data_IF_260232243552
#
_entry.id   IF_260232243552
#
_cell.length_a   1.000
_cell.length_b   1.000
_cell.length_c   1.000
_cell.angle_alpha   90.00
_cell.angle_beta   90.00
_cell.angle_gamma   90.00
#
_symmetry.space_group_name_H-M   'P 1'
#
loop_
_entity.id
_entity.type
_entity.pdbx_description
1 polymer ?
#
# COMPACT_ATOMS: atom_id res chain seq x y z
N UNK A 1 -10.08 58.27 11.37
CA UNK A 1 -10.23 59.44 12.22
C UNK A 1 -8.48 58.89 13.44
N UNK A 2 -7.65 59.76 13.78
CA UNK A 2 -7.10 59.30 14.63
C UNK A 2 -7.42 59.44 15.88
N UNK A 3 -7.98 58.78 16.41
CA UNK A 3 -7.96 58.76 17.88
C UNK A 3 -6.72 58.32 19.02
N UNK A 4 -5.59 59.53 18.70
CA UNK A 4 -4.40 59.15 19.55
C UNK A 4 -4.99 59.29 21.47
N UNK A 5 -4.79 58.06 22.14
CA UNK A 5 -5.19 58.53 23.31
C UNK A 5 -4.44 59.08 24.18
N UNK A 6 -4.34 60.52 24.23
CA UNK A 6 -3.15 61.10 24.64
C UNK A 6 -3.65 61.50 26.09
N UNK A 7 -2.79 61.06 27.13
CA UNK A 7 -3.70 61.39 28.68
C UNK A 7 -3.41 62.76 28.86
N UNK A 8 -4.07 63.37 29.43
CA UNK A 8 -3.66 65.11 29.13
C UNK A 8 -3.68 65.00 30.97
N UNK A 9 -2.53 65.07 31.31
CA UNK A 9 -1.97 65.39 32.97
C UNK A 9 -2.44 66.90 33.30
N UNK A 10 -2.45 67.76 33.10
CA UNK A 10 -3.16 69.10 33.09
C UNK A 10 -4.65 68.93 33.79
N UNK A 11 -5.59 68.03 32.59
CA UNK A 11 -6.85 68.27 32.96
C UNK A 11 -6.78 67.25 33.93
N UNK A 12 -6.13 66.41 33.97
CA UNK A 12 -6.13 65.23 35.21
C UNK A 12 -5.76 66.12 36.67
N UNK A 13 -4.96 66.70 36.50
CA UNK A 13 -4.72 67.88 38.02
C UNK A 13 -6.00 68.28 38.31
N UNK A 14 -6.27 69.74 37.44
CA UNK A 14 -7.26 70.05 37.46
C UNK A 14 -8.37 69.23 38.37
N UNK A 15 -8.98 68.04 37.44
CA UNK A 15 -9.89 67.43 38.43
C UNK A 15 -9.59 67.07 39.68
N UNK A 16 -8.60 66.53 39.74
CA UNK A 16 -8.48 66.25 40.85
C UNK A 16 -8.73 67.15 42.24
N UNK A 17 -7.65 68.46 41.87
CA UNK A 17 -7.90 69.27 42.65
C UNK A 17 -9.37 70.00 42.44
N UNK A 18 -10.33 69.93 41.37
CA UNK A 18 -11.64 70.19 42.19
C UNK A 18 -12.47 69.51 42.78
N UNK A 19 -11.92 67.99 42.97
CA UNK A 19 -12.47 67.24 43.96
C UNK A 19 -11.83 67.26 45.66
N UNK A 20 -10.70 68.06 45.98
CA UNK A 20 -10.35 68.25 46.83
C UNK A 20 -8.87 68.04 47.34
N UNK A 21 -8.05 67.07 46.40
CA UNK A 21 -6.56 67.09 46.66
C UNK A 21 -6.04 68.52 46.31
N UNK A 22 -4.86 68.37 47.02
CA UNK A 22 -3.86 68.81 47.05
C UNK A 22 -2.99 69.14 45.64
N UNK A 23 -2.53 70.49 45.57
CA UNK A 23 -1.89 70.44 44.46
C UNK A 23 -0.46 69.40 44.21
N UNK A 24 -0.13 69.02 45.07
CA UNK A 24 1.17 68.48 45.42
C UNK A 24 0.62 66.32 44.99
N UNK A 25 -0.39 66.34 46.10
CA UNK A 25 -1.38 65.08 45.87
C UNK A 25 -1.61 64.81 44.06
N UNK A 26 -2.16 65.92 43.41
CA UNK A 26 -3.06 65.42 41.98
C UNK A 26 -1.30 65.82 41.07
N UNK A 27 -0.15 66.44 41.28
CA UNK A 27 0.89 66.46 40.38
C UNK A 27 1.06 65.03 40.56
N UNK A 28 1.53 64.09 42.04
CA UNK A 28 2.25 63.35 41.94
C UNK A 28 1.47 61.92 41.11
N UNK A 29 0.21 62.11 41.91
CA UNK A 29 -1.02 60.89 41.14
C UNK A 29 -0.71 61.26 39.41
N UNK A 30 -0.56 62.28 39.35
CA UNK A 30 -0.69 62.61 37.16
C UNK A 30 0.10 61.71 37.15
N UNK A 31 1.74 62.32 37.25
CA UNK A 31 3.13 61.89 36.63
C UNK A 31 2.89 60.64 37.10
N UNK A 32 2.81 59.43 38.08
CA UNK A 32 2.39 58.55 38.24
C UNK A 32 1.70 57.15 37.09
N UNK A 33 0.48 58.25 37.17
CA UNK A 33 -0.14 57.81 36.27
C UNK A 33 0.16 57.90 34.32
N UNK A 34 1.02 58.74 34.26
CA UNK A 34 1.39 59.23 32.82
C UNK A 34 2.25 57.93 32.90
N UNK A 35 3.69 57.80 33.82
CA UNK A 35 4.67 56.95 33.72
C UNK A 35 4.23 55.55 32.97
N UNK A 36 3.31 54.78 34.09
CA UNK A 36 2.60 53.87 34.02
C UNK A 36 1.82 53.79 32.58
N UNK A 37 1.21 55.15 31.65
CA UNK A 37 0.72 54.55 30.50
C UNK A 37 1.54 54.64 29.37
N UNK A 38 2.61 55.28 29.80
CA UNK A 38 3.91 54.99 28.64
C UNK A 38 4.85 54.31 28.76
N UNK A 39 4.64 53.81 30.02
CA UNK A 39 5.89 52.45 30.44
C UNK A 39 4.88 50.96 30.02
N UNK A 40 3.38 50.73 30.22
CA UNK A 40 2.67 49.89 30.40
C UNK A 40 1.88 49.26 28.96
N UNK A 41 1.99 50.64 27.89
CA UNK A 41 0.46 50.47 26.63
C UNK A 41 1.78 49.99 25.72
N UNK A 42 1.56 49.11 24.59
CA UNK A 42 2.15 49.22 23.43
C UNK A 42 1.70 49.98 22.85
N UNK A 43 2.58 50.73 21.58
CA UNK A 43 2.78 51.97 20.99
C UNK A 43 2.01 51.55 19.89
N UNK A 44 1.43 52.57 18.92
CA UNK A 44 0.75 52.05 17.27
C UNK A 44 2.37 51.66 16.72
N UNK A 45 3.33 51.98 16.94
CA UNK A 45 4.80 51.29 15.92
C UNK A 45 4.63 49.51 16.60
N UNK A 46 4.34 49.63 17.92
CA UNK A 46 4.46 48.21 18.43
C UNK A 46 3.98 47.54 17.65
N UNK A 47 2.61 47.60 17.06
CA UNK A 47 1.55 46.86 16.85
C UNK A 47 1.58 46.92 15.35
N UNK A 48 2.48 47.81 14.88
CA UNK A 48 2.78 47.89 13.45
C UNK A 48 4.05 46.84 13.10
N UNK A 49 5.10 46.90 13.85
CA UNK A 49 5.98 46.10 13.92
C UNK A 49 5.79 44.72 14.16
N UNK A 50 4.45 44.41 14.75
CA UNK A 50 4.10 42.99 15.11
C UNK A 50 3.60 42.74 13.59
N UNK A 51 2.36 43.51 13.37
CA UNK A 51 1.57 43.25 12.47
C UNK A 51 3.03 42.77 10.58
N UNK A 52 4.04 43.71 10.95
CA UNK A 52 5.11 43.47 9.74
C UNK A 52 5.43 41.66 9.86
N UNK A 53 5.80 41.64 11.12
CA UNK A 53 6.80 40.24 11.64
C UNK A 53 5.60 39.54 11.12
N UNK A 54 4.37 39.32 11.05
CA UNK A 54 3.52 38.01 11.83
C UNK A 54 3.16 38.29 9.92
N UNK A 55 2.69 39.14 9.16
CA UNK A 55 2.71 38.87 7.64
C UNK A 55 4.04 38.37 7.05
N UNK A 56 5.16 38.75 7.97
CA UNK A 56 6.68 38.22 7.06
C UNK A 56 6.50 36.59 7.10
N UNK A 57 5.86 35.83 8.53
CA UNK A 57 6.10 34.36 9.11
C UNK A 57 4.85 33.63 8.32
N UNK A 58 3.73 34.41 7.95
CA UNK A 58 2.57 33.86 7.28
C UNK A 58 3.14 33.62 5.44
N UNK A 59 3.91 34.63 5.27
CA UNK A 59 4.38 34.06 3.75
C UNK A 59 5.55 33.51 3.45
N UNK A 60 6.23 32.76 4.85
CA UNK A 60 7.40 32.17 4.89
C UNK A 60 6.25 30.84 5.24
N UNK A 61 5.45 30.65 5.70
CA UNK A 61 4.52 29.69 6.12
C UNK A 61 3.75 29.07 5.18
N UNK A 62 3.19 29.80 4.12
CA UNK A 62 2.30 29.47 3.03
C UNK A 62 3.52 28.98 2.12
N UNK A 63 5.16 29.85 2.03
CA UNK A 63 6.21 29.45 1.01
C UNK A 63 6.56 27.65 1.64
N UNK A 64 6.46 27.34 2.71
CA UNK A 64 6.65 26.43 3.13
C UNK A 64 5.74 25.23 2.73
N UNK A 65 4.40 25.55 3.20
CA UNK A 65 3.87 24.58 2.70
C UNK A 65 3.58 24.00 1.43
N UNK A 66 3.69 25.48 0.27
CA UNK A 66 3.94 24.93 -0.75
C UNK A 66 4.63 23.93 -1.74
N UNK A 67 5.69 24.44 -0.66
CA UNK A 67 7.00 23.60 -1.45
C UNK A 67 6.55 22.24 -0.72
N UNK A 68 6.26 21.63 0.56
CA UNK A 68 5.65 20.34 1.31
C UNK A 68 5.23 19.60 0.27
N UNK A 69 3.66 20.73 -0.17
CA UNK A 69 2.99 19.77 -1.00
C UNK A 69 3.71 19.39 -2.72
N UNK A 70 4.35 20.17 -3.20
CA UNK A 70 5.11 19.56 -4.20
C UNK A 70 5.59 18.09 -4.00
N UNK A 71 6.40 18.53 -3.14
CA UNK A 71 7.37 17.46 -2.34
C UNK A 71 6.69 16.06 -2.56
N UNK A 72 6.05 16.30 -1.39
CA UNK A 72 4.63 15.01 -1.38
C UNK A 72 3.64 14.79 -2.88
N UNK A 73 3.62 15.21 -3.76
CA UNK A 73 3.12 15.27 -4.92
C UNK A 73 4.20 14.50 -5.66
N UNK A 74 5.26 14.72 -5.57
CA UNK A 74 6.06 13.90 -6.65
C UNK A 74 6.54 12.95 -5.88
N UNK A 75 6.89 12.67 -4.52
CA UNK A 75 6.72 11.46 -3.84
C UNK A 75 5.82 10.65 -4.36
N UNK A 76 4.56 10.82 -4.14
CA UNK A 76 3.16 9.87 -4.34
C UNK A 76 3.50 9.45 -6.07
N UNK A 77 3.56 10.17 -6.81
CA UNK A 77 3.81 10.44 -8.70
C UNK A 77 5.12 9.20 -8.75
N UNK A 78 6.06 9.24 -7.79
CA UNK A 78 6.93 8.13 -7.87
C UNK A 78 7.02 6.80 -7.67
N UNK A 79 6.24 6.74 -5.98
CA UNK A 79 5.73 5.50 -5.39
C UNK A 79 4.56 4.60 -6.52
N UNK A 80 3.11 5.98 -7.13
CA UNK A 80 2.85 5.01 -7.86
C UNK A 80 3.26 4.23 -9.40
N UNK A 81 4.66 4.85 -9.76
CA UNK A 81 5.34 3.87 -11.21
C UNK A 81 5.98 2.86 -10.55
N UNK A 82 6.75 3.12 -9.33
CA UNK A 82 7.87 1.94 -8.77
C UNK A 82 6.44 0.84 -8.64
N UNK A 83 5.24 1.02 -8.18
CA UNK A 83 4.18 0.22 -7.96
C UNK A 83 3.68 -0.39 -9.07
N UNK A 84 3.11 0.25 -10.28
CA UNK A 84 2.93 0.01 -11.75
C UNK A 84 3.97 -1.03 -12.15
N UNK A 85 5.50 -0.65 -12.19
CA UNK A 85 6.03 -1.46 -12.68
C UNK A 85 6.50 -2.67 -11.85
N UNK A 86 6.73 -2.81 -10.90
CA UNK A 86 6.39 -3.95 -9.85
C UNK A 86 5.15 -4.47 -10.59
N UNK A 87 3.94 -4.31 -9.94
CA UNK A 87 2.89 -5.08 -10.45
C UNK A 87 3.17 -5.41 -12.32
N UNK A 88 3.53 -4.77 -13.46
CA UNK A 88 3.80 -5.36 -14.53
C UNK A 88 4.52 -6.83 -14.33
N UNK A 89 6.14 -6.22 -13.68
CA UNK A 89 6.84 -7.47 -13.69
C UNK A 89 6.00 -8.68 -12.90
N UNK A 90 5.47 -8.48 -12.11
CA UNK A 90 4.92 -9.99 -10.86
C UNK A 90 3.78 -10.84 -12.24
N UNK A 91 3.03 -10.28 -12.61
CA UNK A 91 2.35 -10.71 -13.99
C UNK A 91 2.74 -11.31 -15.08
N UNK A 92 4.03 -10.50 -15.49
CA UNK A 92 4.75 -11.30 -16.53
C UNK A 92 5.36 -12.68 -16.32
N UNK A 93 5.84 -12.67 -14.99
CA UNK A 93 6.47 -13.99 -14.22
C UNK A 93 5.35 -14.76 -13.72
N UNK A 94 4.29 -14.29 -13.38
CA UNK A 94 3.12 -15.32 -12.95
C UNK A 94 2.97 -16.08 -14.68
N UNK A 95 2.97 -15.21 -15.75
CA UNK A 95 2.10 -15.69 -17.07
C UNK A 95 3.14 -16.47 -17.00
N UNK A 96 4.87 -16.70 -17.00
CA UNK A 96 5.96 -17.45 -17.34
C UNK A 96 5.97 -19.04 -16.40
N UNK A 97 5.30 -18.63 -15.31
CA UNK A 97 5.19 -19.74 -14.77
C UNK A 97 4.30 -20.49 -15.11
N UNK A 98 2.96 -20.34 -15.28
CA UNK A 98 1.90 -20.83 -15.73
C UNK A 98 2.03 -21.63 -17.22
N UNK A 99 2.60 -20.76 -18.08
CA UNK A 99 2.99 -21.45 -19.28
C UNK A 99 4.12 -22.60 -19.31
N UNK A 100 5.13 -22.52 -18.10
CA UNK A 100 5.75 -23.63 -17.26
C UNK A 100 5.04 -24.42 -16.96
N UNK A 101 4.34 -24.35 -16.57
CA UNK A 101 3.21 -25.42 -15.55
C UNK A 101 2.35 -26.28 -16.63
N UNK A 102 2.03 -25.68 -17.70
CA UNK A 102 1.21 -26.12 -18.29
C UNK A 102 2.07 -26.85 -19.63
N UNK A 103 3.46 -26.63 -19.87
CA UNK A 103 4.18 -27.65 -20.91
C UNK A 103 5.01 -28.94 -19.99
N UNK A 104 4.78 -28.71 -18.63
CA UNK A 104 5.07 -29.95 -17.49
C UNK A 104 3.96 -30.54 -17.70
N UNK A 105 2.91 -30.25 -17.57
CA UNK A 105 1.61 -31.36 -17.58
C UNK A 105 1.47 -31.60 -18.99
N UNK A 106 1.33 -31.29 -19.91
CA UNK A 106 1.56 -31.87 -21.21
C UNK A 106 2.52 -33.15 -21.43
N UNK A 107 3.67 -32.59 -21.16
CA UNK A 107 4.47 -33.61 -21.12
C UNK A 107 4.43 -34.80 -20.16
N UNK A 108 4.06 -34.52 -19.09
CA UNK A 108 3.77 -35.86 -18.26
C UNK A 108 2.44 -36.22 -18.77
N UNK A 109 1.62 -36.18 -19.04
CA UNK A 109 0.39 -36.28 -19.88
C UNK A 109 0.83 -37.60 -20.89
N UNK A 110 1.60 -36.62 -21.79
CA UNK A 110 1.80 -38.00 -22.92
C UNK A 110 2.73 -38.79 -22.46
N UNK A 111 3.83 -38.96 -21.51
CA UNK A 111 4.81 -39.92 -21.06
C UNK A 111 3.39 -40.89 -20.23
N UNK A 112 2.62 -40.78 -19.69
CA UNK A 112 1.48 -41.63 -19.15
C UNK A 112 0.89 -42.24 -20.01
N UNK A 113 0.47 -41.58 -21.17
CA UNK A 113 -0.33 -42.08 -22.41
C UNK A 113 0.73 -43.18 -23.20
N UNK A 114 1.99 -43.00 -23.13
CA UNK A 114 3.09 -44.20 -23.71
C UNK A 114 2.88 -45.03 -23.16
N UNK A 115 3.44 -44.94 -21.46
CA UNK A 115 3.40 -45.86 -20.29
C UNK A 115 2.04 -46.88 -20.74
N UNK A 116 1.09 -46.43 -21.07
CA UNK A 116 -0.48 -47.14 -20.59
C UNK A 116 -0.43 -47.72 -22.04
N UNK A 117 -0.19 -47.41 -23.36
CA UNK A 117 0.17 -48.01 -24.18
C UNK A 117 0.79 -48.61 -24.76
N UNK A 118 2.24 -49.14 -24.10
CA UNK A 118 3.18 -49.79 -23.73
C UNK A 118 2.30 -51.07 -22.73
N UNK A 119 2.08 -50.69 -21.89
CA UNK A 119 1.38 -51.57 -20.57
C UNK A 119 0.25 -52.52 -21.69
N UNK A 120 -0.32 -51.62 -22.06
CA UNK A 120 -1.35 -52.51 -22.78
C UNK A 120 -1.29 -53.54 -23.80
N UNK A 121 -0.36 -52.84 -24.45
CA UNK A 121 0.42 -53.85 -26.15
C UNK A 121 0.88 -55.11 -25.35
N UNK A 122 1.94 -54.45 -24.10
CA UNK A 122 2.57 -56.37 -23.10
C UNK A 122 1.06 -57.36 -22.72
N UNK A 123 0.62 -56.45 -22.16
CA UNK A 123 -0.64 -57.46 -21.82
C UNK A 123 -1.40 -58.59 -22.54
N UNK A 124 -1.65 -57.15 -23.68
CA UNK A 124 -2.59 -58.24 -24.79
C UNK A 124 -1.60 -59.29 -25.74
N UNK A 125 -0.47 -59.31 -25.83
CA UNK A 125 -0.15 -60.27 -26.02
C UNK A 125 0.69 -61.42 -25.28
N UNK A 126 0.63 -61.18 -24.03
CA UNK A 126 0.57 -62.02 -22.61
C UNK A 126 -0.66 -62.99 -22.47
N UNK A 127 -1.63 -62.40 -23.37
CA UNK A 127 -3.19 -62.84 -23.09
C UNK A 127 -3.64 -63.90 -24.40
N UNK A 128 -2.37 -63.56 -25.61
CA UNK A 128 -2.49 -64.49 -26.69
C UNK A 128 -1.52 -65.12 -26.72
N UNK A 129 -0.45 -65.33 -26.13
CA UNK A 129 0.15 -66.28 -25.50
C UNK A 129 -0.86 -67.26 -24.48
N UNK A 130 -1.24 -66.62 -23.68
CA UNK A 130 -1.96 -67.28 -22.87
C UNK A 130 -3.43 -68.17 -23.50
N UNK A 131 -3.70 -67.77 -24.08
CA UNK A 131 -4.71 -68.43 -25.15
C UNK A 131 -3.91 -69.54 -26.00
N UNK A 132 -3.10 -68.87 -26.84
CA UNK A 132 -2.43 -69.93 -27.63
C UNK A 132 -2.31 -71.53 -26.98
N UNK A 133 -1.42 -70.98 -25.85
CA UNK A 133 -1.48 -72.49 -25.10
C UNK A 133 -2.33 -73.13 -24.50
N UNK A 134 -3.18 -72.41 -23.84
CA UNK A 134 -4.34 -73.15 -23.33
C UNK A 134 -5.42 -74.00 -24.86
N UNK A 135 -5.28 -73.17 -25.70
CA UNK A 135 -6.11 -73.80 -26.87
C UNK A 135 -4.99 -75.32 -27.37
N UNK A 136 -3.81 -75.18 -27.41
CA UNK A 136 -2.81 -76.52 -27.81
C UNK A 136 -2.87 -77.52 -26.81
N UNK A 137 -3.32 -76.88 -25.83
CA UNK A 137 -3.46 -78.28 -24.38
C UNK A 137 -4.48 -78.82 -24.77
N UNK A 138 -6.18 -78.15 -25.35
CA UNK A 138 -6.67 -78.59 -25.02
C UNK A 138 -7.10 -79.50 -26.66
N UNK A 139 -6.65 -78.83 -27.08
CA UNK A 139 -6.27 -79.87 -28.71
C UNK A 139 -5.41 -81.40 -28.73
N UNK A 140 -4.39 -80.78 -28.01
CA UNK A 140 -3.36 -82.07 -27.50
C UNK A 140 -4.39 -83.17 -26.52
N UNK A 141 -5.20 -82.89 -25.76
CA UNK A 141 -6.09 -83.54 -24.90
C UNK A 141 -7.18 -84.27 -25.47
N UNK A 142 -7.96 -83.53 -26.35
CA UNK A 142 -8.32 -84.01 -27.25
C UNK A 142 -8.01 -85.27 -28.40
N UNK A 143 -7.42 -85.01 -29.22
CA UNK A 143 -6.46 -86.07 -29.98
C UNK A 143 -6.05 -86.99 -29.40
N UNK A 144 -5.80 -87.02 -27.80
CA UNK A 144 -5.42 -88.61 -27.17
C UNK A 144 -6.80 -88.37 -27.06
N UNK A 145 -7.78 -88.48 -26.58
CA UNK A 145 -8.83 -88.88 -26.45
C UNK A 145 -9.51 -89.45 -27.05
N UNK A 146 -9.39 -88.76 -28.21
CA UNK A 146 -10.05 -89.61 -29.46
C UNK A 146 -9.10 -90.75 -29.87
N UNK A 147 -8.12 -90.90 -29.77
CA UNK A 147 -6.50 -92.16 -30.28
C UNK A 147 -7.26 -93.11 -29.37
N UNK A 148 -7.37 -93.26 -27.70
CA UNK A 148 -7.86 -93.81 -26.86
C UNK A 148 -9.48 -94.50 -27.15
N UNK A 149 -10.40 -93.79 -27.62
CA UNK A 149 -11.86 -94.57 -27.99
C UNK A 149 -11.47 -95.41 -29.47
N UNK A 150 -10.66 -94.44 -29.91
CA UNK A 150 -10.65 -95.69 -31.13
C UNK A 150 -9.88 -96.91 -30.62
N UNK A 151 -9.09 -97.28 -29.80
CA UNK A 151 -8.34 -98.25 -30.02
C UNK A 151 -9.16 -98.90 -29.20
N UNK A 152 -10.30 -98.49 -28.17
CA UNK A 152 -10.83 -99.43 -27.69
C UNK A 152 -12.05 -99.92 -28.43
N UNK A 153 -13.04 -99.47 -29.57
CA UNK A 153 -13.31 -99.72 -30.46
C UNK A 153 -13.02 -100.82 -31.65
N UNK A 154 -11.68 -100.70 -31.68
CA UNK A 154 -11.16 -101.41 -32.87
C UNK A 154 -10.59 -103.02 -32.50
N UNK A 155 -11.09 -103.76 -31.25
CA UNK A 155 -11.10 -104.95 -30.44
C UNK A 155 -12.26 -105.17 -30.08
#
# INVERSE_FOLDING_TARGET
MRDTLVFDTHVYVKKLKAVGFTEEQAEVQAEVMSALIEEGLATKRDLRDMEVLLKRDLKELETSLRRDLKELETSLRRDLKELETSLRRDMKEIETSLKGDMQAIETSLKGDMQAIETSFKRDMKELELRLSIRLGTIMTAGVAAIAVLMKLFSH
#
